data_IF_849393946850
#
_entry.id   IF_849393946850
#
_cell.length_a   1.000
_cell.length_b   1.000
_cell.length_c   1.000
_cell.angle_alpha   90.00
_cell.angle_beta   90.00
_cell.angle_gamma   90.00
#
_symmetry.space_group_name_H-M   'P 1'
#
loop_
_entity.id
_entity.type
_entity.pdbx_description
1 polymer ?
#
# COMPACT_ATOMS: atom_id res chain seq x y z
N UNK A 1 -16.73 -10.27 5.84
CA UNK A 1 -15.70 -9.19 5.98
C UNK A 1 -14.09 -9.65 6.65
N UNK A 2 -12.96 -9.41 5.75
CA UNK A 2 -12.06 -9.76 6.30
C UNK A 2 -11.86 -8.69 7.20
N UNK A 3 -11.06 -9.44 8.55
CA UNK A 3 -10.51 -8.14 9.59
C UNK A 3 -8.68 -7.85 9.08
N UNK A 4 -8.32 -6.53 9.57
CA UNK A 4 -7.18 -6.15 9.92
C UNK A 4 -6.19 -7.42 10.87
N UNK A 5 -6.53 -8.46 11.84
CA UNK A 5 -6.26 -9.60 12.29
C UNK A 5 -6.06 -10.54 11.84
N UNK A 6 -6.53 -10.87 10.40
CA UNK A 6 -6.22 -12.32 9.56
C UNK A 6 -5.20 -11.97 9.09
N UNK A 7 -4.27 -13.21 9.03
CA UNK A 7 -3.07 -14.01 9.31
C UNK A 7 -2.65 -13.21 7.38
N UNK A 8 -3.20 -13.30 6.48
CA UNK A 8 -3.29 -12.75 4.80
C UNK A 8 -3.34 -10.98 5.10
N UNK A 9 -4.14 -10.62 5.95
CA UNK A 9 -4.31 -9.44 5.62
C UNK A 9 -2.73 -8.55 6.49
N UNK A 10 -2.56 -9.11 7.63
CA UNK A 10 -1.43 -8.80 8.27
C UNK A 10 -0.12 -9.23 7.72
N UNK A 11 0.16 -10.24 7.03
CA UNK A 11 1.31 -10.59 6.06
C UNK A 11 1.40 -9.43 5.01
N UNK A 12 -0.08 -9.38 3.87
CA UNK A 12 0.15 -7.98 3.28
C UNK A 12 0.77 -6.43 3.46
N UNK A 13 -0.29 -6.12 4.79
CA UNK A 13 -0.03 -4.95 5.49
C UNK A 13 1.73 -4.86 6.19
N UNK A 14 2.03 -5.94 6.68
CA UNK A 14 3.35 -5.84 7.81
C UNK A 14 4.49 -6.04 6.20
N UNK A 15 4.15 -6.48 5.01
CA UNK A 15 5.33 -6.97 3.95
C UNK A 15 5.65 -6.04 3.24
N UNK A 16 6.73 -5.96 2.69
CA UNK A 16 7.45 -5.07 1.62
C UNK A 16 6.94 -5.30 0.44
N UNK A 17 5.51 -4.66 0.09
CA UNK A 17 4.85 -4.59 -0.98
C UNK A 17 4.41 -3.43 -1.79
N UNK A 18 3.82 -2.75 -2.32
CA UNK A 18 3.65 -1.50 -3.57
C UNK A 18 2.07 -1.81 -3.33
N UNK A 19 1.43 -0.45 -2.49
CA UNK A 19 -0.09 -0.19 -2.41
C UNK A 19 -0.22 0.52 -4.00
N UNK A 20 -1.60 0.15 -4.39
CA UNK A 20 -2.00 1.03 -5.46
C UNK A 20 -3.37 2.36 -4.62
N UNK A 21 -3.15 3.51 -4.50
CA UNK A 21 -3.45 4.20 -3.58
C UNK A 21 -4.75 4.84 -4.74
N UNK A 22 -6.46 4.65 -4.70
CA UNK A 22 -7.11 5.85 -5.02
C UNK A 22 -8.02 6.81 -4.68
N UNK A 23 -7.91 8.08 -5.37
CA UNK A 23 -8.25 9.13 -4.87
C UNK A 23 -9.36 9.62 -5.67
N UNK A 24 -10.20 10.35 -5.66
CA UNK A 24 -11.14 11.08 -6.35
C UNK A 24 -10.46 12.47 -6.21
N UNK A 25 -10.77 12.71 -7.71
CA UNK A 25 -10.44 14.16 -8.78
C UNK A 25 -11.78 14.99 -8.36
N UNK A 26 -11.89 16.22 -8.52
CA UNK A 26 -12.53 17.53 -8.43
C UNK A 26 -13.62 16.88 -9.18
N UNK A 27 -13.35 16.71 -10.67
CA UNK A 27 -14.15 16.41 -12.02
C UNK A 27 -15.04 14.89 -11.28
N UNK A 28 -15.06 14.13 -10.28
CA UNK A 28 -15.12 12.67 -10.00
C UNK A 28 -14.33 11.76 -10.68
N UNK A 29 -13.52 12.33 -11.63
CA UNK A 29 -12.63 10.87 -12.01
C UNK A 29 -11.59 10.34 -10.69
N UNK A 30 -11.27 8.82 -11.21
CA UNK A 30 -10.23 8.33 -9.77
C UNK A 30 -9.20 8.69 -10.54
N UNK A 31 -8.01 9.72 -9.28
CA UNK A 31 -6.60 9.03 -9.52
C UNK A 31 -6.04 7.77 -8.65
N UNK A 32 -5.75 7.10 -9.28
CA UNK A 32 -4.50 6.09 -9.00
C UNK A 32 -2.95 5.77 -8.89
N UNK A 33 -2.74 5.57 -7.73
CA UNK A 33 -1.03 6.07 -7.96
C UNK A 33 -0.16 4.91 -7.20
N UNK A 34 0.47 4.43 -7.27
CA UNK A 34 1.75 3.54 -6.73
C UNK A 34 2.61 4.34 -5.46
N UNK A 35 2.42 2.97 -4.23
CA UNK A 35 2.23 4.05 -3.45
C UNK A 35 3.43 3.36 -2.34
N UNK A 36 4.57 3.79 -1.23
CA UNK A 36 4.56 3.00 -0.29
C UNK A 36 3.97 3.13 1.01
N UNK A 37 4.18 2.39 1.98
CA UNK A 37 3.44 2.60 3.04
C UNK A 37 3.66 2.03 4.18
N UNK A 38 3.63 2.47 5.79
CA UNK A 38 3.81 1.68 6.70
C UNK A 38 2.29 1.49 7.89
N UNK A 39 2.26 0.29 8.29
CA UNK A 39 1.62 -0.40 8.88
C UNK A 39 1.68 -0.15 10.14
N UNK A 40 0.47 0.52 10.75
CA UNK A 40 1.12 0.55 13.01
C UNK A 40 0.24 -0.78 13.67
N UNK A 41 -0.83 -1.59 12.83
CA UNK A 41 -1.39 -2.43 13.41
C UNK A 41 -3.26 -2.05 13.38
N UNK A 42 -3.54 -0.56 13.13
CA UNK A 42 -4.21 0.18 13.13
C UNK A 42 -4.78 0.85 11.53
N UNK A 43 -3.57 2.02 12.03
CA UNK A 43 -3.80 2.61 10.56
C UNK A 43 -2.89 2.32 9.54
N UNK A 44 -2.82 2.82 7.97
CA UNK A 44 -1.84 2.86 7.21
C UNK A 44 -1.01 4.18 6.97
N UNK A 45 0.20 4.12 6.83
CA UNK A 45 0.88 5.89 6.67
C UNK A 45 1.36 5.42 5.16
N UNK A 46 1.09 6.68 4.42
CA UNK A 46 1.90 6.81 3.19
C UNK A 46 2.50 8.22 2.97
N UNK A 47 4.19 8.50 3.17
CA UNK A 47 4.76 9.48 3.00
C UNK A 47 4.84 10.00 1.13
N UNK A 48 4.35 11.61 1.49
CA UNK A 48 4.09 11.74 -0.13
C UNK A 48 4.06 13.50 0.82
N UNK A 49 3.88 14.43 -0.67
CA UNK A 49 4.14 15.84 -0.62
C UNK A 49 2.98 16.77 -0.68
N UNK A 50 2.40 17.85 -0.16
CA UNK A 50 1.28 18.60 -0.36
C UNK A 50 1.60 19.15 -1.86
N UNK A 51 2.25 18.88 -2.79
CA UNK A 51 2.13 19.02 -4.02
C UNK A 51 1.76 17.96 -4.81
N UNK A 52 1.45 17.04 -4.49
CA UNK A 52 0.97 15.70 -4.97
C UNK A 52 -0.12 15.81 -5.17
N UNK A 53 -1.53 14.95 -6.65
CA UNK A 53 -2.70 15.38 -6.59
C UNK A 53 -3.18 14.64 -5.63
N UNK A 54 -2.57 13.36 -4.89
CA UNK A 54 -3.70 12.27 -4.34
C UNK A 54 -3.25 13.04 -2.83
N UNK A 55 -2.35 13.98 -2.31
CA UNK A 55 -2.59 14.88 -1.21
C UNK A 55 -3.53 16.39 -1.44
N UNK A 56 -3.62 16.58 -2.69
CA UNK A 56 -4.70 17.92 -2.83
C UNK A 56 -6.16 17.54 -2.89
N UNK A 57 -6.31 15.90 -3.41
CA UNK A 57 -7.38 15.44 -3.78
C UNK A 57 -8.37 15.17 -2.33
N UNK A 58 -6.88 14.68 -1.21
CA UNK A 58 -7.97 14.22 -0.19
C UNK A 58 -8.22 15.28 1.17
N UNK A 59 -7.91 17.22 0.48
CA UNK A 59 -8.72 17.79 1.28
C UNK A 59 -9.82 18.22 1.26
N UNK A 60 -10.02 17.77 -0.07
CA UNK A 60 -11.82 18.04 -0.59
C UNK A 60 -12.45 16.31 -0.08
N UNK A 61 -11.90 15.70 -0.43
CA UNK A 61 -12.43 14.07 -0.29
C UNK A 61 -11.88 13.14 0.21
N UNK A 62 -11.65 13.13 1.86
CA UNK A 62 -11.00 12.12 2.67
C UNK A 62 -10.98 10.53 2.00
N UNK A 63 -12.16 10.13 1.10
CA UNK A 63 -12.27 8.72 0.91
C UNK A 63 -11.35 8.05 0.00
N UNK A 64 -10.96 6.79 0.41
CA UNK A 64 -9.80 6.56 -0.10
C UNK A 64 -10.36 5.04 -0.61
N UNK A 65 -9.72 4.38 -1.51
CA UNK A 65 -9.35 2.54 -1.87
C UNK A 65 -7.63 2.22 -2.02
N UNK A 66 -7.04 1.71 -0.96
CA UNK A 66 -6.50 0.74 -1.02
C UNK A 66 -5.98 -0.42 -1.49
N UNK A 67 -5.26 -0.74 -2.55
CA UNK A 67 -4.93 -2.50 -2.46
C UNK A 67 -3.49 -2.68 -2.92
N UNK A 68 -3.17 -3.65 -2.01
CA UNK A 68 -1.87 -4.26 -1.58
C UNK A 68 -2.13 -5.79 -2.24
N UNK A 69 -0.98 -5.95 -3.00
CA UNK A 69 -1.20 -7.87 -3.69
C UNK A 69 0.37 -8.28 -3.85
N UNK A 70 0.40 -9.37 -4.34
CA UNK A 70 1.66 -10.01 -4.38
C UNK A 70 1.88 -9.95 -5.26
N UNK A 71 1.43 -9.32 -6.39
CA UNK A 71 1.65 -9.90 -8.33
C UNK A 71 2.18 -10.80 -8.16
N UNK A 72 2.83 -11.88 -7.92
CA UNK A 72 2.86 -13.33 -8.44
C UNK A 72 1.68 -14.17 -8.57
N UNK A 73 1.69 -14.32 -10.28
CA UNK A 73 0.95 -14.99 -10.30
C UNK A 73 0.57 -16.67 -10.04
N UNK A 74 1.62 -17.21 -9.09
CA UNK A 74 1.36 -18.37 -8.93
C UNK A 74 1.43 -18.24 -7.37
N UNK A 75 1.25 -17.61 -6.90
CA UNK A 75 0.99 -17.02 -5.22
C UNK A 75 0.07 -15.82 -5.47
N UNK A 76 -0.64 -15.24 -6.59
CA UNK A 76 -1.80 -14.54 -6.56
C UNK A 76 -2.78 -14.48 -4.89
N UNK A 77 -2.49 -13.31 -4.14
CA UNK A 77 -3.00 -12.76 -3.27
C UNK A 77 -3.48 -11.48 -2.70
N UNK A 78 -4.73 -11.14 -2.07
CA UNK A 78 -4.71 -9.60 -2.43
C UNK A 78 -5.69 -9.17 -0.96
N UNK A 79 -5.68 -7.63 -1.01
CA UNK A 79 -6.10 -6.98 0.17
C UNK A 79 -6.80 -5.58 0.20
N UNK A 80 -7.94 -5.71 -0.70
CA UNK A 80 -8.36 -4.03 -0.77
C UNK A 80 -9.32 -3.44 0.59
N UNK A 81 -8.58 -2.21 0.27
CA UNK A 81 -8.78 -1.50 2.06
C UNK A 81 -10.18 -0.40 1.80
N UNK A 82 -11.20 0.27 1.56
CA UNK A 82 -11.76 0.88 2.01
C UNK A 82 -11.52 1.92 3.21
N UNK A 83 -11.29 3.31 3.00
CA UNK A 83 -10.83 3.40 4.43
C UNK A 83 -11.04 5.20 4.15
N UNK A 84 -11.08 6.34 5.52
CA UNK A 84 -11.31 7.86 5.41
C UNK A 84 -9.36 7.88 5.68
N UNK A 85 -9.24 9.08 5.05
CA UNK A 85 -7.57 9.91 5.04
C UNK A 85 -7.58 10.85 5.77
N UNK A 86 -6.66 11.35 6.75
CA UNK A 86 -6.17 12.95 7.41
C UNK A 86 -4.89 12.58 6.57
N UNK A 87 -4.41 14.08 6.37
CA UNK A 87 -2.55 14.08 6.02
C UNK A 87 -2.50 15.28 7.81
N UNK A 88 -1.61 14.51 7.76
CA UNK A 88 -0.43 15.00 9.08
C UNK A 88 0.65 15.85 9.02
N UNK A 89 0.57 16.79 9.38
CA UNK A 89 1.80 18.03 9.58
C UNK A 89 3.02 17.71 10.47
N UNK A 90 4.05 18.42 10.17
CA UNK A 90 5.13 18.71 11.39
C UNK A 90 5.59 17.51 12.25
N UNK A 91 5.65 17.53 13.22
CA UNK A 91 6.55 15.95 14.14
C UNK A 91 6.00 15.21 14.09
N UNK A 92 4.23 14.87 13.90
CA UNK A 92 3.79 13.61 13.44
C UNK A 92 3.78 13.09 12.17
N UNK A 93 4.17 14.36 11.22
CA UNK A 93 3.87 13.63 9.82
C UNK A 93 5.52 13.09 9.76
N UNK A 94 7.11 13.38 9.87
CA UNK A 94 7.91 13.40 9.95
C UNK A 94 8.50 11.81 10.67
N UNK A 95 7.85 11.78 11.73
CA UNK A 95 7.95 10.17 12.43
C UNK A 95 6.80 9.28 11.32
N UNK A 96 6.27 9.21 10.93
CA UNK A 96 5.71 8.60 10.09
C UNK A 96 6.57 8.27 8.80
N UNK A 97 6.24 9.55 8.39
CA UNK A 97 7.47 9.35 6.72
C UNK A 97 8.95 8.81 6.99
N UNK A 98 9.67 8.93 8.40
CA UNK A 98 10.98 7.97 8.62
C UNK A 98 10.22 6.57 8.25
N UNK A 99 9.22 6.31 8.94
CA UNK A 99 9.00 4.39 9.17
C UNK A 99 8.56 3.84 7.77
N UNK A 100 7.97 4.71 7.16
CA UNK A 100 7.32 4.57 5.29
C UNK A 100 8.64 4.25 4.78
N UNK A 101 9.92 5.46 4.81
CA UNK A 101 11.05 5.29 3.96
C UNK A 101 12.32 4.07 4.59
N UNK A 102 12.25 3.75 5.81
CA UNK A 102 13.08 2.66 6.63
C UNK A 102 12.12 0.99 5.94
N UNK A 103 11.13 1.01 6.23
CA UNK A 103 10.89 0.02 5.33
C UNK A 103 11.19 -0.29 4.03
N UNK A 104 11.31 0.93 2.81
CA UNK A 104 11.79 0.01 1.50
C UNK A 104 13.52 0.84 1.60
N UNK A 105 14.04 1.63 2.24
CA UNK A 105 15.50 1.95 1.68
C UNK A 105 16.01 1.39 2.17
N UNK A 106 17.23 1.29 2.11
CA UNK A 106 18.02 0.59 3.31
C UNK A 106 19.12 2.02 4.05
N UNK A 107 19.82 1.19 4.70
CA UNK A 107 20.27 2.10 5.74
C UNK A 107 21.24 3.03 4.82
N UNK A 108 22.12 2.58 3.86
CA UNK A 108 23.16 3.19 3.41
C UNK A 108 22.45 4.22 2.35
N UNK A 109 21.09 3.74 1.96
CA UNK A 109 20.64 4.85 1.01
C UNK A 109 19.89 5.94 2.31
N UNK A 110 19.83 5.91 2.98
CA UNK A 110 18.85 6.41 4.36
C UNK A 110 20.22 7.83 4.75
N UNK A 111 21.43 7.19 4.89
CA UNK A 111 22.51 7.40 5.22
C UNK A 111 23.22 8.44 3.81
N UNK A 112 22.95 8.08 2.85
CA UNK A 112 23.40 8.92 1.58
C UNK A 112 23.04 9.74 1.40
N UNK A 113 23.50 11.56 1.44
CA UNK A 113 23.24 12.66 1.61
C UNK A 113 22.36 12.65 0.04
N UNK A 114 22.27 12.04 -0.87
CA UNK A 114 21.30 12.15 -2.18
C UNK A 114 20.58 11.65 -2.47
N UNK A 115 19.75 10.90 -1.25
CA UNK A 115 18.69 10.01 -0.81
C UNK A 115 17.72 10.28 0.35
N UNK A 116 18.52 10.01 1.73
CA UNK A 116 18.32 9.86 2.60
C UNK A 116 17.24 11.67 3.00
N UNK A 117 18.64 13.12 2.81
CA UNK A 117 18.11 14.31 2.71
C UNK A 117 16.97 14.30 1.85
N UNK A 118 16.73 13.98 0.71
CA UNK A 118 16.28 14.33 -0.44
C UNK A 118 14.86 13.70 -0.06
N UNK A 119 14.30 12.87 0.11
CA UNK A 119 12.97 12.01 0.50
C UNK A 119 12.47 12.60 1.89
N UNK A 120 13.00 12.99 2.66
CA UNK A 120 12.88 13.62 4.38
C UNK A 120 12.26 15.00 3.47
N UNK A 121 12.76 16.36 2.53
CA UNK A 121 12.48 17.18 2.05
C UNK A 121 11.14 17.12 1.26
N UNK A 122 11.43 16.19 0.14
CA UNK A 122 10.25 16.06 -0.50
C UNK A 122 8.95 15.53 0.09
N UNK A 123 8.73 14.39 1.33
CA UNK A 123 7.72 14.16 2.01
C UNK A 123 7.56 15.10 3.22
N UNK A 124 6.85 16.29 2.47
CA UNK A 124 6.66 17.38 3.82
C UNK A 124 5.16 17.29 4.38
N UNK A 125 4.57 15.80 4.23
CA UNK A 125 3.15 15.50 4.71
C UNK A 125 3.05 14.16 5.10
N UNK A 126 2.02 13.52 5.56
CA UNK A 126 2.04 11.92 5.54
C UNK A 126 0.41 11.80 5.45
N UNK A 127 0.14 10.72 4.78
CA UNK A 127 -1.76 10.82 4.25
C UNK A 127 -1.70 9.39 5.57
N UNK A 128 -2.39 9.38 7.07
CA UNK A 128 -2.71 8.51 7.61
C UNK A 128 -4.13 8.12 7.35
N UNK A 129 -4.35 6.70 7.36
CA UNK A 129 -5.88 5.69 7.01
C UNK A 129 -6.09 5.33 7.90
N UNK A 130 -7.72 5.77 8.41
CA UNK A 130 -8.06 4.70 8.73
C UNK A 130 -9.00 3.74 8.15
N UNK A 131 -8.74 2.46 8.21
CA UNK A 131 -9.59 1.26 7.61
C UNK A 131 -11.24 1.23 8.43
N UNK A 132 -12.29 1.54 7.01
CA UNK A 132 -13.27 1.20 7.94
C UNK A 132 -14.14 -0.12 6.79
N UNK A 133 -13.31 -0.58 5.97
CA UNK A 133 -13.39 -2.45 5.47
C UNK A 133 -12.34 -2.86 4.45
N UNK A 134 -12.63 -4.32 4.75
CA UNK A 134 -11.10 -4.80 4.32
C UNK A 134 -12.03 -5.95 3.46
N UNK A 135 -11.23 -6.50 2.60
CA UNK A 135 -11.78 -7.32 1.82
C UNK A 135 -10.51 -8.18 1.48
N UNK A 136 -9.99 -9.27 1.44
CA UNK A 136 -9.14 -10.41 1.47
C UNK A 136 -9.44 -11.44 0.16
N UNK A 137 -8.41 -11.81 -0.91
CA UNK A 137 -8.23 -12.74 -1.76
C UNK A 137 -7.39 -13.99 -1.60
N UNK A 138 -6.91 -14.91 -1.66
CA UNK A 138 -5.82 -15.83 -2.31
C UNK A 138 -6.89 -17.03 -3.05
N UNK A 139 -5.89 -16.49 -4.31
CA UNK A 139 -6.15 -17.44 -5.43
C UNK A 139 -5.31 -18.94 -5.32
N UNK A 140 -4.34 -19.12 -4.01
CA UNK A 140 -3.80 -20.29 -3.82
C UNK A 140 -4.91 -21.06 -3.09
N UNK A 141 -5.88 -20.69 -2.16
CA UNK A 141 -7.05 -21.39 -1.60
C UNK A 141 -8.13 -22.32 -2.68
N UNK A 142 -8.76 -21.08 -3.73
CA UNK A 142 -8.97 -20.91 -5.09
C UNK A 142 -8.74 -22.23 -5.91
N UNK A 143 -6.96 -22.16 -6.19
CA UNK A 143 -6.36 -23.49 -7.01
C UNK A 143 -6.19 -25.13 -6.36
N UNK A 144 -6.51 -24.58 -4.69
CA UNK A 144 -6.66 -25.82 -4.15
C UNK A 144 -8.36 -26.46 -4.13
N UNK A 145 -9.65 -25.75 -4.29
CA UNK A 145 -10.62 -26.12 -3.86
C UNK A 145 -11.11 -26.10 -5.34
N UNK A 146 -10.90 -25.51 -6.24
CA UNK A 146 -11.46 -25.74 -7.42
C UNK A 146 -10.40 -26.19 -8.64
N UNK A 147 -9.28 -26.10 -8.45
CA UNK A 147 -8.62 -26.83 -9.67
C UNK A 147 -7.78 -27.90 -9.04
N UNK A 148 -7.41 -28.34 -7.70
CA UNK A 148 -7.23 -29.43 -7.42
C UNK A 148 -5.73 -29.24 -7.05
N UNK A 149 -5.07 -28.06 -7.10
CA UNK A 149 -3.70 -27.47 -6.94
C UNK A 149 -3.02 -27.64 -7.90
N UNK A 150 -3.95 -27.48 -9.16
CA UNK A 150 -2.92 -27.45 -10.82
C UNK A 150 -2.04 -26.76 -10.93
N UNK A 151 -2.63 -25.44 -10.73
CA UNK A 151 -1.37 -24.71 -10.81
C UNK A 151 -0.14 -24.63 -9.83
N UNK A 152 -0.71 -24.34 -8.75
CA UNK A 152 0.46 -24.91 -7.63
C UNK A 152 1.87 -26.31 -8.18
N UNK A 153 1.43 -26.98 -8.63
CA UNK A 153 1.81 -28.62 -9.15
C UNK A 153 2.81 -27.79 -10.02
N UNK A 154 2.05 -27.15 -11.49
CA UNK A 154 2.53 -27.33 -12.52
C UNK A 154 3.12 -25.83 -13.02
N UNK A 155 4.18 -24.94 -12.40
CA UNK A 155 4.28 -23.47 -12.53
C UNK A 155 4.68 -23.17 -13.97
N UNK A 156 4.09 -23.94 -15.06
CA UNK A 156 4.59 -23.67 -16.24
C UNK A 156 3.42 -23.41 -17.04
N UNK A 157 1.96 -23.52 -16.49
CA UNK A 157 0.31 -23.16 -16.45
C UNK A 157 0.45 -21.57 -16.31
N UNK A 158 0.89 -20.66 -15.25
CA UNK A 158 1.12 -19.54 -15.64
C UNK A 158 2.14 -18.90 -16.29
N UNK A 159 2.38 -17.91 -17.21
CA UNK A 159 3.46 -17.35 -18.00
C UNK A 159 3.75 -16.49 -17.24
N UNK A 160 5.01 -15.64 -16.92
CA UNK A 160 5.59 -14.86 -16.16
C UNK A 160 5.41 -13.61 -16.44
N UNK A 161 5.32 -12.53 -15.90
CA UNK A 161 4.91 -11.00 -16.15
C UNK A 161 6.33 -10.87 -16.35
N UNK A 162 5.75 -9.98 -17.01
CA UNK A 162 7.17 -8.85 -18.53
C UNK A 162 7.50 -8.14 -16.97
N UNK A 163 8.78 -7.96 -16.97
CA UNK A 163 9.80 -7.11 -16.07
C UNK A 163 9.87 -5.60 -17.05
#
# INVERSE_FOLDING_TARGET
>A
MASLSDSLVRQLLEGRYIASLATKNPDGSTHMVAVWYWFDGAHIYIATSTRTRKARNLQSNPKISLMIDSRDPAASCGVNIVGTAQILTGEPSRKWNGRVHAKYLSDAALADPRVGPVFASWDDVTIQIAPTSVIAWDMREADRQVFGSAFASNPTYLLPLER
#
